data_IF_934085414062
#
_entry.id   IF_934085414062
#
_cell.length_a   1.000
_cell.length_b   1.000
_cell.length_c   1.000
_cell.angle_alpha   90.00
_cell.angle_beta   90.00
_cell.angle_gamma   90.00
#
_symmetry.space_group_name_H-M   'P 1'
#
loop_
_entity.id
_entity.type
_entity.pdbx_description
1 polymer ?
#
# COMPACT_ATOMS: atom_id res chain seq x y z
N UNK A 1 -2.11 3.04 3.61
CA UNK A 1 -1.20 3.77 2.74
C UNK A 1 -0.41 4.81 3.53
N UNK A 2 0.40 5.59 2.83
CA UNK A 2 1.21 6.62 3.47
C UNK A 2 0.72 8.01 3.08
N UNK A 3 0.28 8.15 1.83
CA UNK A 3 -0.21 9.44 1.36
C UNK A 3 0.31 9.78 -0.02
N UNK A 4 1.54 9.37 -0.30
CA UNK A 4 2.17 9.64 -1.59
C UNK A 4 1.37 9.01 -2.72
N UNK A 5 0.81 7.83 -2.47
CA UNK A 5 0.03 7.12 -3.47
C UNK A 5 -1.25 6.57 -2.85
N UNK A 6 -2.18 6.14 -3.71
CA UNK A 6 -3.45 5.59 -3.26
C UNK A 6 -3.84 4.37 -4.08
N UNK A 7 -4.22 3.30 -3.38
CA UNK A 7 -4.62 2.06 -4.04
C UNK A 7 -6.10 2.08 -4.38
N UNK A 8 -6.50 1.21 -5.33
CA UNK A 8 -7.90 1.11 -5.77
C UNK A 8 -8.80 0.51 -4.69
N UNK A 9 -10.05 0.25 -5.05
CA UNK A 9 -11.01 -0.32 -4.12
C UNK A 9 -10.88 -1.84 -4.05
N UNK A 10 -10.58 -2.45 -5.20
CA UNK A 10 -10.42 -3.90 -5.27
C UNK A 10 -9.15 -4.35 -4.55
N UNK A 11 -8.21 -3.42 -4.39
CA UNK A 11 -6.95 -3.72 -3.72
C UNK A 11 -6.81 -2.90 -2.43
N UNK A 12 -5.88 -3.32 -1.58
CA UNK A 12 -5.65 -2.62 -0.31
C UNK A 12 -4.17 -2.29 -0.14
N UNK A 13 -3.88 -1.34 0.75
CA UNK A 13 -2.51 -0.94 1.01
C UNK A 13 -1.86 -1.84 2.07
N UNK A 14 -0.73 -2.42 1.72
CA UNK A 14 -0.01 -3.31 2.63
C UNK A 14 1.49 -3.00 2.62
N UNK A 15 2.13 -3.22 3.76
CA UNK A 15 3.56 -2.97 3.88
C UNK A 15 4.38 -4.22 3.56
N UNK A 16 5.57 -4.02 3.03
CA UNK A 16 6.44 -5.14 2.68
C UNK A 16 7.40 -5.46 3.82
N UNK A 17 8.01 -6.64 3.76
CA UNK A 17 8.95 -7.07 4.79
C UNK A 17 10.11 -6.10 4.90
N UNK A 18 10.54 -5.54 3.77
CA UNK A 18 11.65 -4.59 3.75
C UNK A 18 11.24 -3.27 4.38
N UNK A 19 9.93 -3.02 4.44
CA UNK A 19 9.44 -1.80 5.03
C UNK A 19 8.99 -0.79 3.99
N UNK A 20 8.59 -1.30 2.82
CA UNK A 20 8.14 -0.43 1.74
C UNK A 20 6.63 -0.56 1.53
N UNK A 21 5.97 0.55 1.26
CA UNK A 21 4.53 0.56 1.05
C UNK A 21 4.18 -0.04 -0.31
N UNK A 22 3.12 -0.85 -0.34
CA UNK A 22 2.70 -1.48 -1.58
C UNK A 22 1.21 -1.77 -1.60
N UNK A 23 0.80 -2.59 -2.56
CA UNK A 23 -0.61 -2.96 -2.69
C UNK A 23 -0.79 -4.47 -2.60
N UNK A 24 -1.67 -4.91 -1.72
CA UNK A 24 -1.94 -6.34 -1.54
C UNK A 24 -3.33 -6.70 -2.07
#
# INVERSE_FOLDING_TARGET
CEGNFYCPAEKFCCKTRTGQWGCC
#
